data_IF_332495077420
#
_entry.id   IF_332495077420
#
_cell.length_a   1.000
_cell.length_b   1.000
_cell.length_c   1.000
_cell.angle_alpha   90.00
_cell.angle_beta   90.00
_cell.angle_gamma   90.00
#
_symmetry.space_group_name_H-M   'P 1'
#
loop_
_entity.id
_entity.type
_entity.pdbx_description
1 polymer ?
#
# COMPACT_ATOMS: atom_id res chain seq x y z
N UNK A 1 -19.46 -5.32 5.27
CA UNK A 1 -18.23 -4.87 4.17
C UNK A 1 -16.99 -6.05 4.39
N UNK A 2 -16.63 -6.22 3.37
CA UNK A 2 -15.83 -7.49 1.96
C UNK A 2 -14.38 -6.38 2.29
N UNK A 3 -13.44 -7.30 2.83
CA UNK A 3 -12.31 -6.70 2.38
C UNK A 3 -11.48 -7.90 1.26
N UNK A 4 -10.90 -7.08 0.16
CA UNK A 4 -10.37 -7.87 -0.70
C UNK A 4 -9.32 -7.90 -0.69
N UNK A 5 -8.11 -8.61 -0.69
CA UNK A 5 -6.39 -8.63 -0.47
C UNK A 5 -6.07 -7.99 -2.48
N UNK A 6 -5.92 -7.44 -2.24
CA UNK A 6 -5.43 -6.73 -3.76
C UNK A 6 -3.92 -7.12 -4.14
N UNK A 7 -3.60 -7.65 -3.39
CA UNK A 7 -1.85 -8.15 -3.59
C UNK A 7 -1.23 -7.85 -2.41
N UNK A 8 0.38 -8.85 -2.16
CA UNK A 8 0.84 -9.37 -1.18
C UNK A 8 2.38 -9.29 -2.09
N UNK A 9 3.29 -8.16 -1.94
CA UNK A 9 4.29 -8.03 -2.33
C UNK A 9 5.60 -8.65 -1.44
N UNK A 10 6.52 -9.43 -1.75
CA UNK A 10 7.46 -9.68 -1.04
C UNK A 10 8.57 -9.07 -2.13
N UNK A 11 9.16 -8.23 -1.75
CA UNK A 11 10.31 -7.56 -2.31
C UNK A 11 11.60 -7.53 -1.66
N UNK A 12 13.09 -7.63 -2.30
CA UNK A 12 14.39 -7.91 -2.25
C UNK A 12 14.87 -6.44 -1.30
N UNK A 13 14.06 -5.19 -1.62
CA UNK A 13 14.55 -4.12 -1.44
C UNK A 13 13.62 -3.23 -0.54
N UNK A 14 13.59 -2.82 0.46
CA UNK A 14 12.07 -1.71 1.02
C UNK A 14 11.49 -0.71 -0.03
N UNK A 15 12.67 0.00 -0.70
CA UNK A 15 12.48 0.69 -1.52
C UNK A 15 11.56 -0.29 -3.07
N UNK A 16 11.21 -1.17 -3.47
CA UNK A 16 11.09 -1.84 -4.27
C UNK A 16 9.59 -2.53 -3.46
N UNK A 17 9.10 -2.82 -2.39
CA UNK A 17 8.31 -2.70 -1.53
C UNK A 17 6.86 -1.59 -1.69
N UNK A 18 8.10 -0.48 -1.38
CA UNK A 18 7.09 0.93 -1.41
C UNK A 18 6.87 1.19 -2.80
N UNK A 19 7.44 0.98 -3.94
CA UNK A 19 7.44 1.33 -4.71
C UNK A 19 5.68 0.63 -5.62
N UNK A 20 6.31 -0.94 -5.55
CA UNK A 20 4.88 -1.61 -5.74
C UNK A 20 3.82 -1.23 -5.39
N UNK A 21 3.90 -0.90 -3.42
CA UNK A 21 2.50 -0.07 -2.93
C UNK A 21 2.20 1.42 -3.99
N UNK A 22 3.14 2.30 -4.23
CA UNK A 22 2.63 3.17 -4.79
C UNK A 22 2.13 3.30 -6.50
N UNK A 23 2.78 2.03 -7.07
CA UNK A 23 2.16 1.89 -8.44
C UNK A 23 0.73 0.92 -8.19
N UNK A 24 0.66 0.49 -6.96
CA UNK A 24 -0.20 -0.71 -6.92
C UNK A 24 -1.66 0.68 -6.42
N UNK A 25 -1.15 1.26 -5.49
CA UNK A 25 -2.30 2.83 -5.13
C UNK A 25 -3.14 3.19 -6.54
N UNK A 26 -1.92 3.88 -7.20
CA UNK A 26 -2.66 4.47 -8.66
C UNK A 26 -3.48 3.63 -9.09
N UNK A 27 -3.43 2.82 -9.25
CA UNK A 27 -3.49 1.74 -10.30
C UNK A 27 -5.12 1.18 -9.74
N UNK A 28 -5.61 1.56 -8.47
CA UNK A 28 -6.89 1.55 -7.46
C UNK A 28 -7.70 2.62 -8.24
N UNK A 29 -6.55 3.72 -7.40
CA UNK A 29 -7.51 5.08 -7.43
C UNK A 29 -7.83 5.45 -8.95
N UNK A 30 -7.04 4.84 -9.83
CA UNK A 30 -7.60 5.46 -11.19
C UNK A 30 -8.99 4.59 -11.56
N UNK A 31 -9.40 3.55 -10.80
CA UNK A 31 -10.31 2.79 -11.26
C UNK A 31 -11.74 3.21 -10.09
N UNK A 32 -11.51 3.76 -9.22
CA UNK A 32 -12.23 4.18 -8.14
C UNK A 32 -12.94 5.67 -8.52
N UNK A 33 -14.07 6.00 -8.31
CA UNK A 33 -15.26 6.81 -8.47
C UNK A 33 -14.44 8.42 -7.56
N UNK A 34 -14.49 8.92 -7.79
CA UNK A 34 -13.16 10.30 -7.50
C UNK A 34 -13.44 10.41 -5.52
N UNK A 35 -14.59 10.35 -5.19
CA UNK A 35 -15.03 10.21 -3.96
C UNK A 35 -14.29 9.14 -3.54
N UNK A 36 -14.05 8.03 -3.86
CA UNK A 36 -12.86 7.33 -2.81
C UNK A 36 -11.84 6.54 -3.42
N UNK A 37 -11.61 7.60 -4.72
CA UNK A 37 -9.99 7.44 -4.55
C UNK A 37 -9.36 8.30 -4.29
N UNK A 38 -9.65 9.54 -3.54
CA UNK A 38 -8.72 11.14 -2.76
C UNK A 38 -8.08 10.39 -1.66
N UNK A 39 -8.60 9.53 -0.69
CA UNK A 39 -8.21 9.21 -0.01
C UNK A 39 -6.42 8.39 -0.16
N UNK A 40 -6.27 7.73 -1.46
CA UNK A 40 -5.71 6.64 -2.14
C UNK A 40 -4.64 7.96 -2.57
N UNK A 41 -4.93 9.10 -3.92
CA UNK A 41 -4.08 10.18 -4.18
C UNK A 41 -3.88 10.86 -3.02
N UNK A 42 -4.18 10.78 -1.82
CA UNK A 42 -3.81 11.78 -0.47
C UNK A 42 -2.13 10.91 -0.16
N UNK A 43 -2.63 10.03 -0.19
CA UNK A 43 -1.68 8.68 0.36
C UNK A 43 -0.40 8.79 -0.71
N UNK A 44 -0.46 8.93 -2.11
CA UNK A 44 0.45 9.04 -3.19
C UNK A 44 1.49 10.28 -3.38
N UNK A 45 0.61 11.14 -2.28
CA UNK A 45 1.47 12.45 -2.42
C UNK A 45 2.14 12.75 -1.11
N UNK A 46 1.80 11.89 -0.17
CA UNK A 46 2.38 12.04 1.49
C UNK A 46 4.02 11.42 1.25
N UNK A 47 4.73 12.16 1.12
CA UNK A 47 6.32 11.91 1.77
C UNK A 47 6.52 11.65 2.72
N UNK A 48 5.52 11.94 3.69
CA UNK A 48 6.00 11.41 5.42
C UNK A 48 5.78 10.36 5.20
N UNK A 49 4.45 9.51 5.15
CA UNK A 49 3.90 8.66 5.11
C UNK A 49 4.73 7.47 4.12
N UNK A 50 4.92 7.64 3.26
CA UNK A 50 6.56 6.91 2.65
C UNK A 50 7.54 7.05 3.26
N UNK A 51 8.38 7.58 3.70
CA UNK A 51 9.14 7.81 4.75
C UNK A 51 8.81 7.02 6.13
N UNK A 52 7.76 7.01 6.33
CA UNK A 52 7.28 6.25 7.46
C UNK A 52 7.12 4.44 7.05
N UNK A 53 6.15 4.19 5.77
CA UNK A 53 6.52 3.27 5.11
C UNK A 53 7.76 2.42 4.75
N UNK A 54 8.35 3.43 4.46
CA UNK A 54 9.90 2.91 4.37
C UNK A 54 10.69 2.29 5.82
N UNK A 55 10.42 2.99 6.67
CA UNK A 55 11.24 2.68 8.06
C UNK A 55 10.71 1.43 8.32
N UNK A 56 9.33 1.12 8.13
CA UNK A 56 9.10 -0.33 8.51
C UNK A 56 9.15 -1.56 7.53
N UNK A 57 9.76 -0.86 6.42
CA UNK A 57 9.90 -2.13 5.47
C UNK A 57 11.09 -2.24 5.68
N UNK A 58 12.20 -1.23 6.00
CA UNK A 58 13.67 -1.28 6.20
C UNK A 58 13.85 -2.38 7.85
N UNK A 59 12.59 -2.02 8.83
CA UNK A 59 12.95 -2.64 10.11
C UNK A 59 12.54 -3.71 9.93
N UNK A 60 12.06 -4.71 8.57
CA UNK A 60 11.59 -6.25 8.50
C UNK A 60 10.02 -6.32 8.35
N UNK A 61 9.19 -5.20 8.77
CA UNK A 61 7.83 -5.09 9.36
C UNK A 61 7.36 -4.54 8.13
N UNK A 62 6.19 -5.69 7.86
CA UNK A 62 5.53 -5.49 6.75
C UNK A 62 4.55 -4.30 6.60
N UNK A 63 4.47 -3.10 5.70
CA UNK A 63 3.42 -2.17 6.13
C UNK A 63 1.98 -2.64 5.01
N UNK A 64 1.16 -2.02 5.73
CA UNK A 64 -0.38 -2.09 4.85
C UNK A 64 -1.02 -0.61 4.53
N UNK A 65 -1.47 -0.62 3.41
CA UNK A 65 -2.02 0.42 2.20
C UNK A 65 -3.87 0.25 2.91
N UNK A 66 -4.52 0.90 3.07
CA UNK A 66 -5.93 0.22 3.66
C UNK A 66 -6.51 1.32 2.77
N UNK A 67 -7.62 1.10 1.01
CA UNK A 67 -8.54 2.11 0.58
C UNK A 67 -9.87 1.90 0.71
N UNK A 68 -11.02 2.70 1.03
CA UNK A 68 -12.28 2.06 1.02
C UNK A 68 -12.97 2.90 0.46
N UNK A 69 -14.12 1.92 -0.18
CA UNK A 69 -15.71 2.64 -0.70
C UNK A 69 -16.42 2.60 0.06
N UNK A 70 -18.07 2.40 -0.21
CA UNK A 70 -18.90 2.06 0.33
C UNK A 70 -19.11 0.69 1.39
N UNK A 71 -18.69 -0.33 0.43
CA UNK A 71 -19.08 -2.30 0.96
C UNK A 71 -17.31 -2.67 1.02
N UNK A 72 -16.79 -1.90 0.39
CA UNK A 72 -15.12 -2.54 0.21
C UNK A 72 -14.18 -2.01 0.85
N UNK A 73 -12.84 -2.77 1.25
CA UNK A 73 -12.07 -2.34 2.11
C UNK A 73 -10.82 -3.04 1.20
N UNK A 74 -9.92 -2.45 0.29
CA UNK A 74 -9.02 -2.73 -0.58
C UNK A 74 -7.59 -2.81 0.09
N UNK A 75 -6.76 -4.23 0.74
CA UNK A 75 -6.01 -3.63 1.17
C UNK A 75 -4.66 -4.41 0.76
N UNK A 76 -3.34 -3.82 0.38
CA UNK A 76 -2.54 -3.74 -0.25
C UNK A 76 -1.65 -4.09 0.90
N UNK A 77 -1.00 -5.60 1.27
CA UNK A 77 0.31 -5.64 1.99
C UNK A 77 1.62 -5.70 1.49
N UNK A 78 2.80 -5.02 1.65
CA UNK A 78 4.49 -5.28 1.36
C UNK A 78 5.23 -6.16 2.33
N UNK A 79 5.71 -6.82 2.05
CA UNK A 79 6.55 -7.62 3.26
C UNK A 79 8.26 -7.30 2.46
N UNK A 80 8.49 -7.19 3.56
CA UNK A 80 10.85 -7.12 3.25
C UNK A 80 10.80 -8.47 2.99
N UNK A 81 11.89 -9.09 1.89
CA UNK A 81 12.10 -10.60 2.27
C UNK A 81 13.25 -10.57 2.99
N UNK A 82 13.28 -11.89 3.52
CA UNK A 82 14.03 -11.33 4.60
C UNK A 82 13.82 -11.58 6.34
N UNK A 83 12.74 -10.71 6.36
CA UNK A 83 11.54 -10.92 7.48
C UNK A 83 11.07 -12.82 7.43
N UNK A 84 12.04 -13.80 7.37
CA UNK A 84 11.52 -14.71 7.91
C UNK A 84 11.80 -14.98 9.39
N UNK A 85 10.92 -15.63 9.93
CA UNK A 85 10.59 -16.20 11.71
C UNK A 85 11.65 -17.45 11.35
#
# INVERSE_FOLDING_TARGET
MHSIPLGSQEASSPRLALRWLQERTRHITDQLDATYAQPGLHWLTDGAEHERALAYLTAGTGYQVTLYDESTRYVLVAHPTGATS
#
